data_IF_139191148285
#
_entry.id   IF_139191148285
#
_cell.length_a   1.000
_cell.length_b   1.000
_cell.length_c   1.000
_cell.angle_alpha   90.00
_cell.angle_beta   90.00
_cell.angle_gamma   90.00
#
_symmetry.space_group_name_H-M   'P 1'
#
loop_
_entity.id
_entity.type
_entity.pdbx_description
1 polymer ?
#
# COMPACT_ATOMS: atom_id res chain seq x y z
N UNK A 1 40.07 1.99 29.86
CA UNK A 1 39.01 1.18 29.57
C UNK A 1 38.05 2.02 29.00
N UNK A 2 37.89 2.75 28.02
CA UNK A 2 36.64 3.63 27.26
C UNK A 2 35.43 2.76 27.78
N UNK A 3 34.56 3.62 28.30
CA UNK A 3 33.45 3.06 28.19
C UNK A 3 32.40 4.09 27.24
N UNK A 4 32.25 2.97 26.19
CA UNK A 4 31.09 3.36 25.48
C UNK A 4 29.79 3.74 25.72
N UNK A 5 29.40 5.12 26.00
CA UNK A 5 28.19 5.26 26.01
C UNK A 5 27.21 4.82 25.13
N UNK A 6 26.24 4.33 25.44
CA UNK A 6 25.43 3.56 24.95
C UNK A 6 24.60 4.85 24.31
N UNK A 7 24.97 4.98 22.81
CA UNK A 7 23.98 6.13 22.38
C UNK A 7 22.61 5.27 21.98
N UNK A 8 21.69 5.70 22.47
CA UNK A 8 20.31 5.45 22.61
C UNK A 8 20.33 5.85 20.73
N UNK A 9 19.88 4.97 19.96
CA UNK A 9 19.34 4.95 18.49
C UNK A 9 17.85 5.38 18.87
N UNK A 10 17.60 6.35 18.13
CA UNK A 10 15.91 7.19 17.92
C UNK A 10 15.56 6.72 16.41
N UNK A 11 14.98 6.09 16.35
CA UNK A 11 14.55 5.73 14.60
C UNK A 11 13.50 7.30 14.39
N UNK A 12 14.20 7.85 13.12
CA UNK A 12 13.45 9.07 12.67
C UNK A 12 12.29 8.74 11.21
N UNK A 13 11.31 8.94 11.24
CA UNK A 13 10.61 8.40 9.90
C UNK A 13 10.47 9.11 9.11
N UNK A 14 10.82 8.53 8.03
CA UNK A 14 11.18 9.25 6.37
C UNK A 14 9.91 10.72 6.30
N UNK A 15 10.41 11.90 5.96
CA UNK A 15 9.94 12.81 6.24
C UNK A 15 8.60 13.32 4.74
N UNK A 16 7.69 13.85 4.57
CA UNK A 16 6.48 13.03 3.91
C UNK A 16 7.32 14.02 2.50
N UNK A 17 7.13 14.04 1.22
CA UNK A 17 7.41 14.97 0.26
C UNK A 17 6.31 16.15 0.46
N UNK A 18 6.93 17.37 0.39
CA UNK A 18 5.87 18.46 0.53
C UNK A 18 6.08 18.94 -1.22
N UNK A 19 4.27 18.55 -1.12
CA UNK A 19 3.91 18.64 -2.44
C UNK A 19 4.32 17.84 -3.81
N UNK A 20 4.92 16.65 -3.42
CA UNK A 20 5.71 15.46 -4.17
C UNK A 20 6.62 15.06 -4.90
N UNK A 21 7.70 17.10 -4.66
CA UNK A 21 8.77 17.21 -5.33
C UNK A 21 9.55 16.62 -4.89
N UNK A 22 10.69 15.97 -5.96
CA UNK A 22 11.77 15.59 -5.33
C UNK A 22 12.92 16.38 -6.17
N UNK A 23 12.61 17.57 -7.02
CA UNK A 23 13.79 18.44 -7.35
C UNK A 23 13.58 19.46 -6.59
N UNK A 24 14.83 19.99 -5.87
CA UNK A 24 14.92 21.56 -5.46
C UNK A 24 14.22 22.53 -6.13
N UNK A 25 13.26 22.86 -5.27
CA UNK A 25 12.69 24.22 -5.48
C UNK A 25 13.57 25.01 -5.97
N UNK A 26 13.01 26.08 -7.35
CA UNK A 26 13.88 27.08 -7.46
C UNK A 26 14.25 28.48 -6.22
N UNK A 27 13.74 28.04 -5.44
CA UNK A 27 13.96 28.48 -3.94
C UNK A 27 14.86 27.73 -2.49
N UNK A 28 15.73 27.79 -2.28
CA UNK A 28 16.53 26.95 -1.84
C UNK A 28 16.78 27.07 -0.17
N UNK A 29 15.29 27.37 0.18
CA UNK A 29 14.73 27.48 1.45
C UNK A 29 13.94 26.42 1.89
N UNK A 30 14.30 24.76 1.46
CA UNK A 30 13.79 23.80 2.02
C UNK A 30 15.11 22.81 1.63
N UNK A 31 15.13 22.05 2.76
CA UNK A 31 15.97 21.18 3.15
C UNK A 31 16.11 20.24 1.97
N UNK A 32 17.67 20.28 1.58
CA UNK A 32 17.10 19.06 0.25
C UNK A 32 17.22 17.46 0.75
N UNK A 33 15.93 16.87 0.20
CA UNK A 33 15.35 15.68 0.12
C UNK A 33 16.82 14.82 0.20
N UNK A 34 16.89 14.24 1.29
CA UNK A 34 18.27 12.94 1.63
C UNK A 34 17.02 11.92 1.17
N UNK A 35 18.02 10.70 0.09
CA UNK A 35 17.36 9.74 -0.63
C UNK A 35 16.57 8.84 0.01
N UNK A 36 16.63 8.77 1.80
CA UNK A 36 16.37 7.93 2.72
C UNK A 36 14.50 8.56 2.63
N UNK A 37 14.12 10.16 2.41
CA UNK A 37 13.13 9.91 2.21
C UNK A 37 12.49 9.90 1.33
N UNK A 38 12.42 9.61 -0.08
CA UNK A 38 12.51 9.06 -1.61
C UNK A 38 11.69 7.84 -1.02
N UNK A 39 10.32 7.17 -1.07
CA UNK A 39 9.50 6.26 -1.25
C UNK A 39 9.55 5.79 -2.82
N UNK A 40 10.09 5.14 -3.46
CA UNK A 40 9.47 4.25 -4.35
C UNK A 40 9.04 3.11 -4.16
N UNK A 41 8.48 2.18 -5.25
CA UNK A 41 8.09 1.16 -5.66
C UNK A 41 8.23 0.36 -6.45
N UNK A 42 8.75 -1.29 -6.11
CA UNK A 42 8.83 -2.25 -7.34
C UNK A 42 7.83 -2.20 -8.47
N UNK A 43 8.21 -2.60 -9.88
CA UNK A 43 7.27 -2.56 -10.61
C UNK A 43 6.69 -4.12 -10.66
N UNK A 44 7.48 -5.15 -9.96
CA UNK A 44 6.72 -6.45 -10.19
C UNK A 44 5.80 -6.95 -9.14
N UNK A 45 6.07 -6.36 -8.09
CA UNK A 45 5.29 -6.84 -6.69
C UNK A 45 4.76 -5.51 -5.81
N UNK A 46 4.90 -4.01 -6.32
CA UNK A 46 4.51 -3.19 -5.84
C UNK A 46 5.18 -3.03 -4.37
N UNK A 47 6.53 -3.52 -4.12
CA UNK A 47 7.04 -3.32 -2.48
C UNK A 47 7.40 -1.75 -2.35
N UNK A 48 7.67 -1.70 -1.07
CA UNK A 48 7.98 -0.56 -1.09
C UNK A 48 9.40 -0.38 -0.52
N UNK A 49 10.44 0.57 -1.37
CA UNK A 49 11.72 0.61 -1.57
C UNK A 49 11.91 2.38 -0.81
N UNK A 50 13.57 2.19 -0.72
CA UNK A 50 14.01 3.78 -0.12
C UNK A 50 15.47 3.12 -0.63
N UNK A 51 16.37 4.00 -0.49
CA UNK A 51 17.75 4.61 -0.51
C UNK A 51 18.38 4.73 1.46
N UNK A 52 19.13 3.88 1.55
CA UNK A 52 19.71 3.59 2.68
C UNK A 52 21.45 4.19 2.29
N UNK A 53 21.95 5.24 3.31
CA UNK A 53 23.82 4.97 3.08
C UNK A 53 24.30 3.70 3.22
N UNK A 54 23.75 2.87 4.11
CA UNK A 54 24.87 1.62 4.20
C UNK A 54 24.34 0.29 3.43
N UNK A 55 22.71 0.11 3.31
CA UNK A 55 22.45 -0.74 2.36
C UNK A 55 21.96 -0.62 0.95
N UNK A 56 22.35 1.14 0.39
CA UNK A 56 22.12 1.30 -0.90
C UNK A 56 20.18 1.65 -1.12
N UNK A 57 19.72 0.44 -2.16
CA UNK A 57 18.50 0.49 -2.05
C UNK A 57 18.36 -0.77 -1.58
N UNK A 58 17.40 -0.72 -0.24
CA UNK A 58 16.61 -1.78 0.58
C UNK A 58 15.47 -1.59 -0.73
N UNK A 59 14.82 -3.07 -1.02
CA UNK A 59 13.63 -3.14 -1.09
C UNK A 59 12.69 -4.24 0.06
N UNK A 60 11.59 -3.68 0.83
CA UNK A 60 10.64 -4.36 1.90
C UNK A 60 9.64 -5.72 1.08
N UNK A 61 9.61 -7.09 0.87
CA UNK A 61 8.80 -8.29 0.46
C UNK A 61 7.35 -8.29 1.40
N UNK A 62 8.02 -8.06 2.73
CA UNK A 62 7.35 -8.57 3.79
C UNK A 62 7.63 -9.14 5.07
N UNK A 63 7.12 -9.59 5.83
CA UNK A 63 7.54 -9.77 6.59
C UNK A 63 7.18 -11.74 7.12
N UNK A 64 7.81 -12.58 7.44
CA UNK A 64 7.77 -13.88 7.41
C UNK A 64 7.51 -14.14 9.25
N UNK A 65 6.38 -14.73 9.78
CA UNK A 65 6.09 -14.72 11.22
C UNK A 65 6.31 -15.97 11.57
N UNK A 66 7.24 -16.62 12.27
CA UNK A 66 7.58 -17.73 12.70
C UNK A 66 7.63 -17.88 14.00
N UNK A 67 6.00 -18.32 14.72
CA UNK A 67 5.84 -18.19 15.88
C UNK A 67 6.16 -16.80 16.87
N UNK A 68 6.69 -16.54 17.42
CA UNK A 68 7.34 -15.83 18.26
C UNK A 68 8.03 -14.65 17.24
N UNK A 69 8.71 -15.00 16.45
CA UNK A 69 9.76 -14.35 15.62
C UNK A 69 9.36 -13.44 14.40
N UNK A 70 9.60 -12.24 14.29
CA UNK A 70 9.49 -11.65 13.14
C UNK A 70 10.33 -11.31 12.69
N UNK A 71 10.08 -12.26 11.25
CA UNK A 71 11.63 -11.99 10.19
C UNK A 71 11.20 -11.40 9.44
N UNK A 72 12.03 -10.15 8.72
CA UNK A 72 11.77 -9.09 7.87
C UNK A 72 12.16 -9.47 6.44
N UNK A 73 11.52 -10.24 5.67
CA UNK A 73 11.95 -10.12 3.93
C UNK A 73 12.50 -9.24 3.35
N UNK A 74 13.93 -8.76 2.83
CA UNK A 74 14.43 -7.78 2.23
C UNK A 74 15.39 -8.16 1.31
N UNK A 75 15.18 -7.26 0.47
CA UNK A 75 16.33 -7.34 -0.74
C UNK A 75 17.09 -6.16 -1.01
N UNK A 76 18.51 -6.34 -0.97
CA UNK A 76 19.52 -5.00 -1.17
C UNK A 76 19.99 -5.17 -1.97
N UNK A 77 20.91 -4.00 -2.58
CA UNK A 77 21.77 -3.77 -3.31
C UNK A 77 23.10 -3.18 -2.71
N UNK A 78 23.32 -3.66 -1.80
CA UNK A 78 24.49 -3.62 -0.71
C UNK A 78 25.75 -4.51 -1.17
N UNK A 79 26.49 -3.94 -1.62
CA UNK A 79 28.24 -4.63 -2.59
C UNK A 79 27.82 -5.52 -3.58
N UNK A 80 26.60 -5.31 -4.17
CA UNK A 80 26.78 -6.41 -5.48
C UNK A 80 27.77 -5.75 -6.73
N UNK A 81 27.74 -4.44 -6.58
CA UNK A 81 28.51 -3.47 -7.54
C UNK A 81 30.02 -3.94 -7.43
N UNK A 82 30.55 -4.24 -6.32
CA UNK A 82 32.14 -4.03 -5.65
C UNK A 82 31.97 -6.23 -6.12
N UNK A 83 30.97 -6.87 -5.72
CA UNK A 83 31.13 -8.48 -6.01
C UNK A 83 30.78 -9.31 -7.21
N UNK A 84 30.14 -8.75 -8.07
CA UNK A 84 30.25 -9.57 -8.94
C UNK A 84 28.64 -10.44 -9.24
N UNK A 85 28.16 -10.03 -8.17
CA UNK A 85 27.33 -11.32 -7.90
C UNK A 85 26.09 -11.67 -8.56
N UNK A 86 25.49 -12.44 -9.45
CA UNK A 86 24.04 -12.87 -9.80
C UNK A 86 22.84 -12.32 -8.63
N UNK A 87 22.54 -10.70 -8.90
CA UNK A 87 21.55 -10.61 -8.07
C UNK A 87 20.21 -10.83 -8.92
N UNK A 88 18.83 -10.42 -8.73
CA UNK A 88 17.93 -10.36 -9.23
C UNK A 88 18.01 -8.53 -9.88
N UNK A 89 17.10 -8.54 -10.87
CA UNK A 89 17.27 -7.37 -11.37
C UNK A 89 16.13 -7.00 -11.07
N UNK A 90 15.69 -5.40 -10.63
CA UNK A 90 14.31 -4.98 -9.76
C UNK A 90 14.43 -3.89 -10.77
N UNK A 91 13.16 -3.22 -11.39
CA UNK A 91 12.81 -2.19 -11.89
C UNK A 91 11.96 -1.38 -10.38
N UNK A 92 12.72 -0.16 -10.10
CA UNK A 92 12.01 0.44 -9.01
C UNK A 92 11.67 2.03 -9.93
N UNK A 93 10.00 1.68 -9.67
CA UNK A 93 9.71 3.59 -10.01
C UNK A 93 8.85 4.10 -8.44
N UNK A 94 9.45 5.55 -9.22
CA UNK A 94 9.30 6.18 -8.23
C UNK A 94 8.03 7.13 -8.93
N UNK A 95 6.65 7.64 -8.40
CA UNK A 95 5.91 8.49 -8.69
C UNK A 95 6.38 10.05 -8.30
N UNK A 96 5.78 10.67 -9.57
CA UNK A 96 6.15 12.24 -9.12
C UNK A 96 5.02 13.00 -9.44
N UNK A 97 4.55 13.27 -8.39
CA UNK A 97 2.61 13.66 -8.10
C UNK A 97 3.35 15.05 -8.51
N UNK A 98 4.13 15.54 -8.28
CA UNK A 98 4.26 17.20 -8.44
C UNK A 98 4.29 17.49 -10.19
N UNK A 99 3.77 18.81 -10.19
CA UNK A 99 3.61 19.27 -11.67
C UNK A 99 4.97 20.24 -11.65
N UNK A 100 5.83 20.73 -10.92
CA UNK A 100 6.77 20.99 -11.27
C UNK A 100 7.82 20.05 -12.26
N UNK A 101 8.31 18.60 -11.47
CA UNK A 101 8.97 17.81 -11.68
C UNK A 101 8.40 16.92 -13.06
N UNK A 102 6.97 17.11 -13.18
CA UNK A 102 6.62 16.18 -14.69
C UNK A 102 6.91 17.53 -15.93
N UNK A 103 7.13 18.37 -15.42
CA UNK A 103 7.22 19.87 -16.69
C UNK A 103 8.84 19.46 -17.05
N UNK A 104 9.75 19.58 -15.67
CA UNK A 104 11.31 19.73 -16.23
C UNK A 104 11.60 18.28 -16.86
N UNK A 105 11.46 17.04 -16.38
CA UNK A 105 11.61 15.97 -16.57
C UNK A 105 10.88 15.16 -17.62
N UNK A 106 9.76 15.94 -18.22
CA UNK A 106 8.57 15.74 -19.10
C UNK A 106 8.23 14.34 -18.98
N UNK A 107 8.07 13.53 -17.75
CA UNK A 107 7.74 12.27 -17.15
C UNK A 107 7.01 12.36 -16.21
N UNK A 108 6.10 11.57 -15.88
CA UNK A 108 5.39 11.20 -14.81
C UNK A 108 5.63 10.20 -13.77
N UNK A 109 6.93 9.15 -13.93
CA UNK A 109 7.12 8.08 -13.20
C UNK A 109 8.90 8.08 -13.50
N UNK A 110 9.69 8.14 -12.62
CA UNK A 110 11.05 7.77 -12.73
C UNK A 110 11.14 6.15 -12.60
N UNK A 111 11.77 5.54 -13.30
CA UNK A 111 12.28 4.13 -13.65
C UNK A 111 13.72 3.67 -13.39
N UNK A 112 14.30 3.30 -12.04
CA UNK A 112 15.26 3.19 -11.45
C UNK A 112 15.96 1.36 -11.32
N UNK A 113 16.73 0.95 -12.73
CA UNK A 113 17.03 -0.38 -13.08
C UNK A 113 17.77 -0.59 -11.94
N UNK A 114 17.90 -1.52 -10.69
CA UNK A 114 18.70 -1.74 -9.69
C UNK A 114 18.95 -3.25 -9.55
N UNK A 115 20.10 -3.99 -9.42
CA UNK A 115 20.72 -5.39 -8.67
C UNK A 115 20.26 -5.79 -7.30
N UNK A 116 19.66 -7.02 -6.91
CA UNK A 116 19.12 -6.36 -5.44
C UNK A 116 19.60 -8.22 -5.23
N UNK A 117 19.77 -8.61 -3.92
CA UNK A 117 19.86 -9.80 -3.50
C UNK A 117 19.06 -9.74 -1.90
N UNK A 118 18.65 -10.73 -1.90
CA UNK A 118 18.79 -11.49 -0.36
C UNK A 118 19.26 -11.64 0.96
N UNK A 119 19.16 -9.72 1.70
CA UNK A 119 20.04 -10.20 2.89
C UNK A 119 19.71 -8.67 3.79
N UNK A 120 19.85 -9.28 5.34
CA UNK A 120 19.73 -8.51 6.26
C UNK A 120 20.31 -6.75 6.25
N UNK A 121 19.45 -5.84 6.67
CA UNK A 121 19.61 -4.74 6.69
C UNK A 121 19.74 -4.27 7.82
N UNK A 122 20.39 -3.01 7.57
CA UNK A 122 21.11 -1.92 9.23
C UNK A 122 19.71 -1.72 9.92
N UNK A 123 20.44 -1.22 11.20
CA UNK A 123 19.20 -1.12 12.07
C UNK A 123 18.01 -0.30 11.34
N UNK A 124 18.43 0.87 11.37
CA UNK A 124 17.64 2.00 10.29
C UNK A 124 16.72 1.63 9.81
N UNK A 125 16.54 0.71 8.74
CA UNK A 125 16.12 -0.03 7.68
C UNK A 125 15.40 -0.80 8.68
N UNK A 126 15.79 -1.45 9.63
CA UNK A 126 15.23 -2.80 10.35
C UNK A 126 13.44 -2.22 10.70
N UNK A 127 13.86 -0.52 11.74
CA UNK A 127 13.21 -0.05 12.04
C UNK A 127 12.12 0.59 10.80
N UNK A 128 12.44 1.05 9.67
CA UNK A 128 11.65 1.78 8.84
C UNK A 128 10.95 -0.11 8.43
N UNK A 129 11.15 -0.78 8.41
CA UNK A 129 10.38 -2.28 7.51
C UNK A 129 9.45 -2.71 8.60
N UNK A 130 9.68 -2.15 9.94
CA UNK A 130 8.31 -1.99 11.23
C UNK A 130 7.33 -1.30 10.97
N UNK A 131 8.10 -0.04 10.52
CA UNK A 131 7.02 1.25 10.29
C UNK A 131 6.44 0.95 8.82
N UNK A 132 6.90 0.54 7.86
CA UNK A 132 6.22 0.24 7.13
C UNK A 132 5.09 -0.45 7.01
N UNK A 133 5.20 -1.64 7.91
CA UNK A 133 4.68 -3.00 7.85
C UNK A 133 3.41 -2.24 9.23
N UNK A 134 3.31 -1.37 9.87
CA UNK A 134 2.16 -0.84 10.52
C UNK A 134 1.83 0.38 9.88
N UNK A 135 2.07 1.32 8.82
CA UNK A 135 1.65 2.02 7.90
C UNK A 135 0.80 1.55 6.92
N UNK A 136 0.68 0.09 6.38
CA UNK A 136 -0.19 -1.00 6.04
C UNK A 136 -0.86 -1.24 6.74
N UNK A 137 -1.19 -1.89 8.27
CA UNK A 137 -2.02 -1.82 9.03
C UNK A 137 -2.76 -0.50 8.84
N UNK A 138 -2.44 0.47 9.16
CA UNK A 138 -3.33 1.81 9.56
C UNK A 138 -3.78 2.43 8.16
N UNK A 139 -3.68 2.31 7.07
CA UNK A 139 -4.18 2.91 6.06
C UNK A 139 -4.34 1.50 5.19
N UNK A 140 -5.68 0.84 5.35
CA UNK A 140 -6.18 0.24 4.92
C UNK A 140 -6.22 0.66 3.17
N UNK A 141 -5.81 0.25 2.12
CA UNK A 141 -6.15 1.00 0.68
C UNK A 141 -7.49 0.59 0.29
N UNK A 142 -8.18 1.99 0.32
CA UNK A 142 -9.27 1.93 -0.83
C UNK A 142 -8.78 1.26 -1.81
N UNK A 143 -9.14 0.07 -2.49
CA UNK A 143 -9.45 -0.65 -3.51
C UNK A 143 -8.37 -1.97 -3.61
N UNK A 144 -7.56 -2.78 -2.84
CA UNK A 144 -6.69 -3.47 -3.08
C UNK A 144 -7.44 -4.99 -2.21
N UNK A 145 -8.71 -5.79 -2.43
CA UNK A 145 -8.50 -7.00 -2.42
C UNK A 145 -7.42 -7.80 -1.67
N UNK A 146 -7.45 -7.90 -0.19
CA UNK A 146 -6.54 -8.88 0.58
C UNK A 146 -6.46 -10.39 -0.54
N UNK A 147 -5.41 -10.41 -0.92
CA UNK A 147 -5.05 -11.74 -1.41
C UNK A 147 -4.79 -12.44 -0.14
N UNK A 148 -5.70 -13.17 0.70
CA UNK A 148 -5.15 -13.95 1.99
C UNK A 148 -4.88 -15.60 1.39
N UNK A 149 -3.72 -15.29 1.50
CA UNK A 149 -3.22 -16.76 1.52
C UNK A 149 -2.98 -17.19 2.55
N UNK A 150 -4.19 -17.36 3.72
CA UNK A 150 -4.23 -18.14 4.96
C UNK A 150 -5.16 -19.62 4.43
N UNK A 151 -4.93 -20.60 3.80
CA UNK A 151 -5.48 -22.19 4.22
C UNK A 151 -5.25 -22.69 5.43
N UNK A 152 -5.79 -23.07 6.26
CA UNK A 152 -5.58 -24.64 7.04
C UNK A 152 -5.13 -23.67 8.54
N UNK A 153 -5.54 -23.85 9.24
CA UNK A 153 -7.25 -24.64 9.43
C UNK A 153 -8.38 -24.20 10.77
N UNK A 154 -9.15 -24.56 11.36
CA UNK A 154 -9.74 -25.01 12.83
C UNK A 154 -10.47 -23.60 13.08
N UNK A 155 -11.57 -23.26 12.77
CA UNK A 155 -12.51 -23.60 13.35
C UNK A 155 -14.09 -23.83 12.59
N UNK A 156 -14.84 -25.18 13.12
CA UNK A 156 -15.68 -25.63 12.96
C UNK A 156 -17.03 -24.76 12.81
N UNK A 157 -17.23 -24.49 12.41
CA UNK A 157 -18.93 -23.63 12.50
C UNK A 157 -19.78 -24.68 10.47
N UNK A 158 -20.42 -25.32 9.97
CA UNK A 158 -20.73 -26.18 9.31
C UNK A 158 -22.23 -25.31 8.97
N UNK A 159 -22.28 -24.23 7.74
CA UNK A 159 -23.34 -24.02 7.12
C UNK A 159 -23.58 -24.91 6.25
N UNK A 160 -25.03 -25.30 6.54
CA UNK A 160 -25.95 -26.36 5.94
C UNK A 160 -27.13 -24.61 5.54
N UNK A 161 -26.44 -23.97 4.69
CA UNK A 161 -27.15 -23.55 4.02
C UNK A 161 -27.97 -24.02 3.20
N UNK A 162 -29.07 -24.07 3.79
CA UNK A 162 -30.43 -24.47 3.98
C UNK A 162 -31.88 -23.22 3.55
N UNK A 163 -32.21 -22.72 2.36
CA UNK A 163 -33.11 -22.40 1.99
C UNK A 163 -34.10 -20.86 2.68
N UNK A 164 -34.00 -19.72 1.82
CA UNK A 164 -35.12 -19.59 1.43
C UNK A 164 -36.35 -19.50 2.25
N UNK A 165 -36.54 -18.43 2.83
CA UNK A 165 -37.88 -18.18 2.76
C UNK A 165 -37.84 -16.78 4.17
N UNK A 166 -37.05 -15.81 3.47
CA UNK A 166 -37.43 -14.42 3.97
C UNK A 166 -38.19 -13.00 3.31
N UNK A 167 -39.97 -13.96 2.51
CA UNK A 167 -40.38 -12.93 2.09
C UNK A 167 -42.00 -13.14 2.63
N UNK A 168 -41.78 -14.39 3.68
CA UNK A 168 -43.07 -14.57 4.42
C UNK A 168 -43.42 -14.16 5.81
N UNK A 169 -42.50 -13.56 6.28
CA UNK A 169 -42.08 -12.91 7.94
C UNK A 169 -42.18 -11.78 7.18
N UNK A 170 -42.57 -10.70 6.35
CA UNK A 170 -42.52 -9.27 6.40
C UNK A 170 -44.52 -8.75 6.28
N UNK A 171 -44.90 -9.88 5.50
CA UNK A 171 -45.89 -9.34 5.38
C UNK A 171 -47.10 -10.17 6.68
N UNK A 172 -46.74 -10.83 7.17
CA UNK A 172 -47.18 -11.47 8.65
C UNK A 172 -47.21 -10.34 9.59
N UNK A 173 -46.08 -9.48 9.98
CA UNK A 173 -45.85 -8.55 10.96
C UNK A 173 -46.67 -7.03 10.72
N UNK A 174 -47.03 -7.14 8.99
CA UNK A 174 -47.46 -5.98 8.56
C UNK A 174 -49.12 -5.90 9.17
N UNK A 175 -50.11 -7.11 8.56
CA UNK A 175 -51.35 -7.47 8.97
C UNK A 175 -51.53 -7.63 10.57
N UNK A 176 -50.38 -7.00 11.58
CA UNK A 176 -50.69 -7.04 13.20
C UNK A 176 -50.89 -5.20 13.62
N UNK A 177 -50.42 -4.44 12.57
CA UNK A 177 -50.02 -3.09 13.09
C UNK A 177 -51.17 -2.25 12.32
N UNK A 178 -52.23 -3.01 12.05
CA UNK A 178 -53.57 -2.20 11.03
C UNK A 178 -53.09 -1.40 9.91
N UNK A 179 -52.23 -1.11 9.34
CA UNK A 179 -51.94 -0.45 8.13
C UNK A 179 -52.27 -0.82 7.34
N UNK A 180 -53.39 -0.71 6.63
CA UNK A 180 -53.76 -0.93 4.83
C UNK A 180 -52.38 -0.22 4.02
N UNK A 181 -52.03 -0.80 2.83
CA UNK A 181 -51.25 -0.69 2.08
C UNK A 181 -52.44 -0.52 0.62
N UNK A 182 -52.15 1.00 0.57
CA UNK A 182 -52.79 1.45 -0.85
C UNK A 182 -52.66 0.88 -2.31
N UNK A 183 -53.34 0.76 -3.01
CA UNK A 183 -53.56 0.18 -3.92
C UNK A 183 -52.44 0.84 -5.08
N UNK A 184 -51.63 0.02 -5.22
CA UNK A 184 -50.92 0.87 -6.86
C UNK A 184 -51.37 -0.04 -7.97
N UNK A 185 -52.18 1.53 -8.29
CA UNK A 185 -52.87 1.16 -10.16
C UNK A 185 -51.16 1.71 -11.17
N UNK A 186 -51.31 1.03 -12.08
CA UNK A 186 -50.54 1.07 -12.81
C UNK A 186 -51.01 2.16 -14.23
N UNK A 187 -49.96 3.52 -14.50
CA UNK A 187 -50.31 4.39 -15.15
C UNK A 187 -50.04 3.92 -16.59
N UNK A 188 -50.77 3.48 -17.14
CA UNK A 188 -50.19 3.40 -18.77
C UNK A 188 -51.18 4.68 -19.44
N UNK A 189 -50.08 5.01 -20.39
CA UNK A 189 -50.66 6.20 -21.87
C UNK A 189 -51.81 7.26 -21.85
N UNK A 190 -50.83 8.28 -21.63
CA UNK A 190 -51.68 9.26 -22.29
C UNK A 190 -50.73 9.96 -23.56
N UNK A 191 -51.59 9.82 -25.00
CA UNK A 191 -50.51 10.27 -25.91
C UNK A 191 -49.81 11.32 -26.29
N UNK A 192 -49.35 11.43 -27.80
CA UNK A 192 -48.33 12.92 -27.94
C UNK A 192 -48.75 14.12 -28.20
N UNK A 193 -47.93 15.05 -28.84
CA UNK A 193 -48.57 16.00 -29.35
C UNK A 193 -47.45 16.72 -30.02
N UNK A 194 -47.27 16.32 -31.45
CA UNK A 194 -46.44 17.20 -32.82
C UNK A 194 -45.63 17.61 -33.07
N UNK A 195 -44.66 17.55 -33.76
CA UNK A 195 -44.03 17.72 -34.77
C UNK A 195 -44.96 18.41 -35.59
N UNK A 196 -44.79 20.16 -35.49
CA UNK A 196 -45.01 20.97 -36.36
C UNK A 196 -44.04 21.74 -36.29
N UNK A 197 -42.95 22.46 -37.27
CA UNK A 197 -43.30 23.14 -38.16
C UNK A 197 -43.29 24.96 -37.80
#
# INVERSE_FOLDING_TARGET
KNEKHERIRIFTPPKPMLNGCILPGPVAQMEAFTGWSVRGRTEKANCPTWWCKFDKVVIFDGVEVEGDTMNFKTRTSKGLTIARRRGDTETVMIPMDCNHCQEMLNRTEWKYDVQVCKRGVCWDCKERCKWELEQKKTKPQEGSMPSVQTRMDVNRERADSVLQDEQVREEVLAAKIGIEPAPKTPTENVGGIAERL
#
